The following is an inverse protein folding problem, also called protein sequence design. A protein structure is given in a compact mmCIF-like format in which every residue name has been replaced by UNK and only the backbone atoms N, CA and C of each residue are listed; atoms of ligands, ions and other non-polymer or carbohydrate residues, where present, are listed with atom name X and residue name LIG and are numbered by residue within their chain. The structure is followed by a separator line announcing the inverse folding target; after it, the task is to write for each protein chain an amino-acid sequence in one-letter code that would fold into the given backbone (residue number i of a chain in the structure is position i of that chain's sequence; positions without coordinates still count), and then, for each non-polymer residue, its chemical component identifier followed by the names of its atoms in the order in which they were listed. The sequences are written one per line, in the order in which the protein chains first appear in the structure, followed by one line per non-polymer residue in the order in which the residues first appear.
data_IF_997495139784
#
_entry.id   IF_997495139784
#
_cell.length_a   1.000
_cell.length_b   1.000
_cell.length_c   1.000
_cell.angle_alpha   90.00
_cell.angle_beta   90.00
_cell.angle_gamma   90.00
#
_symmetry.space_group_name_H-M   'P 1'
#
loop_
_entity.id
_entity.type
_entity.pdbx_description
1 polymer ?
#
# COMPACT_ATOMS: atom_id res chain seq x y z
N UNK A 1 3.02 26.40 7.88
CA UNK A 1 4.18 26.18 6.85
C UNK A 1 3.73 24.63 6.05
N UNK A 2 3.93 23.60 7.32
CA UNK A 2 3.52 22.24 5.78
C UNK A 2 2.70 22.32 5.51
N UNK A 3 1.39 22.70 5.96
CA UNK A 3 0.28 23.08 4.50
C UNK A 3 0.36 23.78 3.64
N UNK A 4 1.14 24.85 3.44
CA UNK A 4 1.37 25.39 2.38
C UNK A 4 1.87 24.75 1.07
N UNK A 5 3.38 23.99 2.00
CA UNK A 5 3.87 23.32 0.90
C UNK A 5 3.49 22.12 0.23
N UNK A 6 2.24 21.29 1.28
CA UNK A 6 1.36 20.24 0.70
C UNK A 6 0.17 20.97 -0.39
N UNK A 7 -0.06 22.21 -0.12
CA UNK A 7 -1.10 22.93 -1.46
C UNK A 7 -0.08 23.02 -2.40
N UNK A 8 1.09 23.87 -2.56
CA UNK A 8 1.44 23.95 -4.07
C UNK A 8 2.04 22.88 -4.37
N UNK A 9 2.35 21.45 -3.61
CA UNK A 9 3.09 20.10 -4.20
C UNK A 9 1.57 19.56 -5.08
N UNK A 10 0.22 19.53 -4.23
CA UNK A 10 -1.10 19.23 -4.55
C UNK A 10 -1.07 19.80 -6.20
N UNK A 11 -1.30 21.54 -6.39
CA UNK A 11 -1.46 21.87 -7.37
C UNK A 11 -0.88 21.96 -8.34
N UNK A 12 0.84 21.72 -8.53
CA UNK A 12 1.47 21.30 -9.03
C UNK A 12 1.18 19.72 -10.06
N UNK A 13 0.80 18.73 -8.93
CA UNK A 13 0.11 17.55 -9.47
C UNK A 13 -1.27 17.74 -10.33
N UNK A 14 -2.01 18.22 -10.13
CA UNK A 14 -3.25 18.57 -10.40
C UNK A 14 -3.05 19.50 -12.02
N UNK A 15 -1.72 20.32 -11.85
CA UNK A 15 -1.44 21.14 -13.40
C UNK A 15 -0.88 19.92 -14.36
N UNK A 16 -0.19 18.86 -14.13
CA UNK A 16 0.51 18.02 -14.64
C UNK A 16 2.18 18.70 -14.69
N UNK A 17 2.94 19.53 -13.66
CA UNK A 17 4.00 19.28 -13.52
C UNK A 17 4.54 18.45 -13.06
N UNK A 18 4.17 17.53 -12.73
CA UNK A 18 4.70 16.17 -11.85
C UNK A 18 4.76 15.04 -12.91
N UNK A 19 5.48 14.13 -12.91
CA UNK A 19 4.56 12.93 -13.61
C UNK A 19 3.95 12.00 -12.91
N UNK A 20 2.94 11.82 -13.31
CA UNK A 20 2.18 10.50 -12.83
C UNK A 20 2.38 9.42 -13.75
N UNK A 21 2.06 8.20 -13.06
CA UNK A 21 2.71 7.13 -13.91
C UNK A 21 0.86 6.25 -13.96
N UNK A 22 0.99 5.72 -15.07
CA UNK A 22 -0.68 4.71 -15.27
C UNK A 22 -0.20 3.79 -15.71
N UNK A 23 -1.26 2.55 -15.27
CA UNK A 23 -0.88 1.18 -15.47
C UNK A 23 -2.28 0.83 -15.67
N UNK A 24 -2.07 -0.53 -16.99
CA UNK A 24 -3.09 -0.83 -18.31
C UNK A 24 -3.94 -2.17 -16.48
N UNK A 25 -3.70 -2.05 -15.32
CA UNK A 25 -4.75 -2.40 -14.49
C UNK A 25 -5.12 -1.77 -13.61
N UNK A 26 -6.81 -2.35 -13.23
CA UNK A 26 -7.60 -1.56 -11.86
C UNK A 26 -6.75 -1.54 -10.65
N UNK A 27 -6.84 -0.05 -10.14
CA UNK A 27 -5.57 0.19 -8.74
C UNK A 27 -6.61 0.51 -8.24
N UNK A 28 -7.03 0.09 -6.95
CA UNK A 28 -7.57 0.87 -5.61
C UNK A 28 -6.86 1.39 -4.86
N UNK A 29 -6.41 2.73 -4.78
CA UNK A 29 -5.62 3.24 -3.55
C UNK A 29 -6.14 3.47 -1.80
N UNK A 30 -5.99 2.71 -1.30
CA UNK A 30 -6.34 2.97 0.15
C UNK A 30 -5.49 3.69 0.73
N UNK A 31 -6.29 5.17 1.54
CA UNK A 31 -5.29 6.11 1.92
C UNK A 31 -6.19 6.73 3.18
N UNK A 32 -5.50 7.64 4.10
CA UNK A 32 -5.98 8.31 5.00
C UNK A 32 -5.20 9.89 5.35
N UNK A 33 -6.16 10.61 5.22
CA UNK A 33 -5.62 12.28 5.64
C UNK A 33 -5.10 12.26 6.88
N UNK A 34 -5.33 11.64 8.34
CA UNK A 34 -5.37 11.46 9.39
C UNK A 34 -3.62 10.91 9.23
N UNK A 35 -3.01 11.06 10.21
CA UNK A 35 -1.72 10.33 11.42
C UNK A 35 -2.79 9.48 12.25
N UNK A 36 -2.30 8.05 12.25
CA UNK A 36 -2.12 7.33 13.16
C UNK A 36 -3.39 5.77 12.58
N UNK A 37 -3.68 5.17 13.73
CA UNK A 37 -4.15 3.81 13.26
C UNK A 37 -6.24 4.15 12.75
N UNK A 38 -5.96 4.48 11.51
CA UNK A 38 -6.99 4.72 10.98
C UNK A 38 -7.88 3.68 10.15
N UNK A 39 -7.47 2.75 10.39
CA UNK A 39 -8.55 1.36 9.56
C UNK A 39 -8.17 0.77 8.73
N UNK A 40 -6.74 1.29 8.02
CA UNK A 40 -6.36 1.09 6.48
C UNK A 40 -6.28 -0.40 6.05
N UNK A 41 -5.90 -1.08 7.68
CA UNK A 41 -5.14 -2.49 7.28
C UNK A 41 -6.64 -3.41 7.14
N UNK A 42 -7.38 -3.18 8.02
CA UNK A 42 -8.50 -3.83 8.08
C UNK A 42 -9.85 -3.94 7.01
N UNK A 43 -9.76 -2.46 6.06
CA UNK A 43 -10.25 -1.71 5.23
C UNK A 43 -9.78 -2.63 3.66
N UNK A 44 -8.11 -3.10 4.11
CA UNK A 44 -7.67 -3.40 2.61
C UNK A 44 -7.99 -5.01 2.53
N UNK A 45 -7.80 -5.86 4.13
CA UNK A 45 -8.57 -7.11 4.06
C UNK A 45 -9.98 -7.14 3.67
N UNK A 46 -10.64 -6.38 4.13
CA UNK A 46 -11.90 -6.47 3.45
C UNK A 46 -12.32 -6.68 1.66
N UNK A 47 -11.92 -5.61 1.07
CA UNK A 47 -11.59 -5.13 -0.10
C UNK A 47 -10.43 -7.00 -0.99
N UNK A 48 -9.84 -7.37 -0.49
CA UNK A 48 -9.10 -8.60 -0.80
C UNK A 48 -10.17 -9.62 -0.38
N UNK A 49 -10.93 -9.38 0.62
CA UNK A 49 -11.74 -10.84 0.61
C UNK A 49 -13.05 -10.64 0.17
N UNK A 50 -13.43 -9.56 -0.28
CA UNK A 50 -14.62 -9.39 -1.65
C UNK A 50 -14.16 -9.34 -3.31
N UNK A 51 -12.96 -9.00 -3.22
CA UNK A 51 -12.64 -9.17 -5.10
C UNK A 51 -11.74 -10.58 -5.29
N UNK A 52 -10.90 -11.29 -3.93
CA UNK A 52 -10.12 -12.71 -4.89
C UNK A 52 -10.66 -13.29 -5.08
N UNK A 53 -12.00 -13.93 -4.82
CA UNK A 53 -12.76 -15.00 -5.74
C UNK A 53 -13.24 -14.21 -7.54
N UNK A 54 -12.74 -13.26 -7.65
CA UNK A 54 -13.25 -12.80 -9.06
C UNK A 54 -12.18 -12.64 -9.61
N UNK A 55 -11.11 -11.64 -9.08
CA UNK A 55 -10.03 -10.85 -9.89
C UNK A 55 -8.59 -11.78 -8.95
N UNK A 56 -7.54 -11.74 -9.64
CA UNK A 56 -6.16 -11.77 -8.98
C UNK A 56 -5.77 -11.06 -8.36
N UNK A 57 -5.83 -10.75 -7.29
CA UNK A 57 -5.75 -9.61 -6.69
C UNK A 57 -4.02 -9.71 -5.68
N UNK A 58 -3.43 -8.96 -6.09
CA UNK A 58 -1.99 -8.60 -5.63
C UNK A 58 -2.19 -6.74 -4.48
N UNK A 59 -1.02 -6.35 -3.32
CA UNK A 59 -1.17 -5.53 -2.24
C UNK A 59 0.39 -5.07 -2.78
N UNK A 60 0.37 -3.53 -2.47
CA UNK A 60 1.51 -3.08 -2.48
C UNK A 60 1.46 -2.08 -1.16
N UNK A 61 2.48 -2.22 -0.52
CA UNK A 61 2.27 -1.76 1.28
C UNK A 61 4.02 -0.60 1.08
N UNK A 62 4.08 0.31 1.55
CA UNK A 62 5.45 0.79 2.06
C UNK A 62 6.35 -0.28 2.75
N UNK A 63 5.62 -1.24 3.74
CA UNK A 63 6.68 -1.86 4.42
C UNK A 63 7.19 -1.23 5.55
N UNK A 64 6.64 -0.04 6.19
CA UNK A 64 7.21 0.61 7.34
C UNK A 64 7.75 -0.32 8.55
N UNK A 65 9.14 0.36 8.89
CA UNK A 65 9.51 -0.42 9.87
C UNK A 65 10.43 -1.23 9.77
N UNK A 66 10.51 -1.55 8.22
CA UNK A 66 11.88 -2.60 7.75
C UNK A 66 13.02 -2.13 7.83
N UNK A 67 13.76 -3.43 7.46
CA UNK A 67 15.12 -2.59 7.35
C UNK A 67 15.64 -3.34 6.12
N UNK A 68 15.14 -3.36 5.20
CA UNK A 68 14.93 -3.75 3.83
C UNK A 68 14.86 -2.50 3.04
N UNK A 69 15.03 -2.37 1.46
CA UNK A 69 14.69 -1.46 0.40
C UNK A 69 14.78 -1.96 -0.69
N UNK A 70 13.79 -1.22 -1.26
CA UNK A 70 13.51 -1.45 -2.81
C UNK A 70 12.27 -2.22 -2.84
N UNK A 71 11.90 -2.82 -4.41
CA UNK A 71 10.72 -3.47 -4.24
C UNK A 71 10.76 -5.22 -3.57
N UNK A 72 10.11 -5.78 -2.79
CA UNK A 72 9.84 -7.20 -2.76
C UNK A 72 8.66 -7.81 -2.46
N UNK A 73 8.91 -8.65 -2.98
CA UNK A 73 7.72 -9.97 -2.29
C UNK A 73 7.81 -10.41 -0.82
N UNK A 74 7.26 -10.00 -0.33
CA UNK A 74 6.87 -10.45 1.05
C UNK A 74 6.07 -11.90 1.59
N UNK A 75 7.24 -12.92 2.32
CA UNK A 75 6.87 -13.95 2.49
C UNK A 75 6.24 -14.66 3.88
N UNK A 76 5.32 -15.39 3.72
CA UNK A 76 4.94 -15.97 5.17
C UNK A 76 5.68 -16.40 6.31
N UNK A 77 6.84 -16.65 6.19
CA UNK A 77 7.75 -16.89 7.16
C UNK A 77 8.76 -15.93 7.25
N UNK A 78 8.79 -13.99 6.60
CA UNK A 78 9.17 -13.38 6.80
C UNK A 78 9.30 -12.52 8.01
N UNK A 79 10.26 -12.17 8.86
CA UNK A 79 10.27 -11.51 9.99
C UNK A 79 9.41 -9.45 9.40
N UNK A 80 9.13 -9.40 10.51
CA UNK A 80 8.24 -7.85 10.93
C UNK A 80 9.31 -6.75 10.12
N UNK A 81 11.08 -6.90 10.74
CA UNK A 81 11.66 -6.11 10.46
C UNK A 81 12.42 -6.03 9.03
N UNK A 82 11.72 -7.53 8.12
CA UNK A 82 12.49 -7.36 6.92
C UNK A 82 11.28 -6.92 5.80
N UNK A 83 9.87 -7.50 6.32
CA UNK A 83 8.90 -7.22 5.43
C UNK A 83 7.66 -5.77 5.78
N UNK A 84 8.04 -5.09 6.68
CA UNK A 84 7.06 -4.59 7.95
C UNK A 84 5.88 -4.93 8.22
N UNK A 85 5.42 -4.94 9.51
CA UNK A 85 4.02 -5.12 10.58
C UNK A 85 2.98 -5.69 9.41
N UNK A 86 2.67 -4.95 8.50
CA UNK A 86 1.41 -4.60 8.05
C UNK A 86 1.02 -5.80 6.38
N UNK A 87 2.41 -5.47 5.53
CA UNK A 87 2.37 -6.38 4.31
C UNK A 87 2.35 -8.01 5.15
N UNK A 88 2.67 -7.47 6.09
CA UNK A 88 3.55 -9.48 6.79
C UNK A 88 1.91 -9.89 7.71
N UNK A 89 1.18 -9.17 8.03
CA UNK A 89 0.15 -9.49 8.46
C UNK A 89 -1.07 -9.79 7.33
N UNK A 90 -0.82 -9.03 6.58
CA UNK A 90 -1.94 -9.16 4.98
C UNK A 90 -1.30 -10.74 4.71
N UNK A 91 -0.15 -11.07 4.35
CA UNK A 91 0.58 -11.89 3.72
C UNK A 91 0.24 -13.34 4.20
N UNK A 92 -0.12 -13.13 5.59
CA UNK A 92 -0.72 -14.31 6.59
C UNK A 92 -1.64 -14.73 6.87
N UNK A 93 -2.77 -13.72 6.34
CA UNK A 93 -4.20 -13.79 6.33
C UNK A 93 -4.46 -14.17 4.72
N UNK A 94 -3.84 -14.02 4.14
CA UNK A 94 -3.67 -14.11 2.68
C UNK A 94 -2.77 -15.04 1.92
N UNK A 95 -2.57 -16.26 2.17
CA UNK A 95 -1.40 -16.73 1.84
C UNK A 95 -1.25 -16.83 0.21
N UNK A 96 -2.26 -17.11 -0.75
CA UNK A 96 -2.30 -17.38 -1.57
C UNK A 96 -1.90 -16.11 -2.79
N UNK A 97 -1.90 -14.38 -2.16
CA UNK A 97 -2.51 -13.45 -2.93
C UNK A 97 -0.91 -12.88 -2.61
N UNK A 98 -0.10 -12.75 -4.05
CA UNK A 98 1.06 -11.74 -3.91
C UNK A 98 1.00 -10.18 -3.22
N UNK A 99 1.71 -10.33 -1.61
CA UNK A 99 1.72 -9.32 -0.98
C UNK A 99 3.12 -8.29 -1.17
N UNK A 100 3.23 -7.10 -1.69
CA UNK A 100 5.02 -6.42 -2.09
C UNK A 100 4.56 -5.19 -1.07
N UNK A 101 6.31 -5.24 -0.40
CA UNK A 101 6.48 -4.17 0.11
C UNK A 101 7.41 -3.25 -0.33
#
# INVERSE_FOLDING_TARGET
MLGFITKIRNQLFDKGYFKSSEFDLPIINVGNLAVGGSGKTPHVEYLIRLLQNEFKVATLSRGYGRNTRGFREVNVNDKASESGDEPLQIKKHFPDINVFA
#
